data_IF_860236022864
#
_entry.id   IF_860236022864
#
_cell.length_a   1.000
_cell.length_b   1.000
_cell.length_c   1.000
_cell.angle_alpha   90.00
_cell.angle_beta   90.00
_cell.angle_gamma   90.00
#
_symmetry.space_group_name_H-M   'P 1'
#
loop_
_entity.id
_entity.type
_entity.pdbx_description
1 polymer ?
#
# COMPACT_ATOMS: atom_id res chain seq x y z
N UNK A 1 -13.74 -3.95 -19.65
CA UNK A 1 -15.78 -4.02 -19.13
C UNK A 1 -16.09 -2.99 -19.90
N UNK A 2 -17.45 -3.86 -19.92
CA UNK A 2 -18.62 -3.30 -21.22
C UNK A 2 -19.38 -2.77 -20.59
N UNK A 3 -19.45 -1.37 -20.64
CA UNK A 3 -21.36 -1.15 -20.40
C UNK A 3 -21.72 -0.60 -21.29
N UNK A 4 -22.96 -1.42 -21.60
CA UNK A 4 -23.78 -0.66 -22.83
C UNK A 4 -23.89 0.63 -22.96
N UNK A 5 -23.77 1.32 -24.44
CA UNK A 5 -23.67 2.73 -24.89
C UNK A 5 -22.50 3.62 -24.21
N UNK A 6 -21.50 2.92 -23.40
CA UNK A 6 -20.18 3.04 -23.34
C UNK A 6 -18.95 3.16 -23.95
N UNK A 7 -18.09 3.84 -23.99
CA UNK A 7 -16.92 3.60 -25.08
C UNK A 7 -15.87 4.59 -24.15
N UNK A 8 -14.38 3.87 -23.40
CA UNK A 8 -13.88 4.20 -22.77
C UNK A 8 -12.48 4.68 -24.03
N UNK A 9 -12.23 6.36 -23.24
CA UNK A 9 -11.53 7.11 -23.84
C UNK A 9 -10.37 7.47 -23.39
N UNK A 10 -10.08 7.36 -21.87
CA UNK A 10 -8.83 7.90 -21.15
C UNK A 10 -8.49 6.49 -20.09
N UNK A 11 -7.32 6.37 -19.43
CA UNK A 11 -7.35 5.92 -18.38
C UNK A 11 -6.30 6.43 -17.49
N UNK A 12 -6.40 6.47 -15.78
CA UNK A 12 -5.57 7.40 -14.99
C UNK A 12 -5.01 6.28 -14.17
N UNK A 13 -3.63 5.67 -14.25
CA UNK A 13 -3.01 4.48 -13.30
C UNK A 13 -2.54 5.57 -11.85
N UNK A 14 -2.49 4.59 -10.56
CA UNK A 14 -1.79 5.36 -9.84
C UNK A 14 -1.60 3.82 -8.78
N UNK A 15 -0.04 3.23 -8.70
CA UNK A 15 0.22 1.98 -8.43
C UNK A 15 1.54 2.12 -7.33
N UNK A 16 0.80 1.25 -6.33
CA UNK A 16 2.21 1.04 -5.64
C UNK A 16 2.96 -0.09 -5.99
N UNK A 17 4.72 0.41 -5.64
CA UNK A 17 5.43 -0.92 -6.26
C UNK A 17 5.13 -2.01 -5.41
N UNK A 18 5.42 -2.85 -6.31
CA UNK A 18 6.03 -4.52 -6.19
C UNK A 18 6.34 -5.25 -4.72
N UNK A 19 6.26 -5.89 -4.57
CA UNK A 19 6.92 -7.09 -3.46
C UNK A 19 8.45 -6.53 -3.75
N UNK A 20 8.95 -6.22 -2.26
CA UNK A 20 10.14 -5.83 -2.22
C UNK A 20 11.11 -6.28 -0.57
N UNK A 21 12.38 -5.93 -0.79
CA UNK A 21 13.13 -6.32 0.63
C UNK A 21 12.55 -5.39 1.78
N UNK A 22 12.60 -5.65 3.36
CA UNK A 22 12.71 -4.94 4.42
C UNK A 22 13.10 -3.82 4.42
N UNK A 23 12.27 -2.78 5.39
CA UNK A 23 13.20 -1.27 4.88
C UNK A 23 14.42 -1.42 6.21
N UNK A 24 15.14 -0.38 6.41
CA UNK A 24 16.24 0.37 7.05
C UNK A 24 15.89 -0.16 8.68
N UNK A 25 15.07 0.14 9.27
CA UNK A 25 15.32 -0.10 10.62
C UNK A 25 14.96 -1.82 10.51
N UNK A 26 14.45 -3.08 10.10
CA UNK A 26 14.34 -4.11 10.29
C UNK A 26 15.34 -4.96 9.56
N UNK A 27 16.13 -5.02 8.27
CA UNK A 27 17.20 -5.50 7.95
C UNK A 27 18.40 -5.75 9.36
N UNK A 28 19.37 -4.53 9.75
CA UNK A 28 20.20 -5.16 10.31
C UNK A 28 19.54 -5.55 11.57
N UNK A 29 18.25 -5.78 12.39
CA UNK A 29 18.06 -6.39 13.47
C UNK A 29 17.64 -7.87 12.91
N UNK A 30 17.27 -7.86 11.41
CA UNK A 30 16.53 -9.42 11.41
C UNK A 30 18.43 -10.26 11.53
N UNK A 31 18.96 -9.24 10.72
CA UNK A 31 20.48 -10.45 10.21
C UNK A 31 21.05 -10.47 11.97
N UNK A 32 21.32 -9.72 13.05
CA UNK A 32 21.31 -9.88 14.33
C UNK A 32 21.05 -10.93 14.81
N UNK A 33 19.51 -10.30 15.00
CA UNK A 33 18.52 -10.31 16.43
C UNK A 33 17.99 -11.97 16.16
N UNK A 34 17.79 -12.12 14.79
CA UNK A 34 16.95 -13.15 14.43
C UNK A 34 18.04 -14.32 14.10
N UNK A 35 19.18 -14.45 14.00
CA UNK A 35 19.90 -15.35 14.32
C UNK A 35 19.84 -16.17 15.67
N UNK A 36 20.29 -15.16 16.49
CA UNK A 36 20.64 -15.35 17.87
C UNK A 36 18.83 -16.10 18.51
N UNK A 37 18.01 -15.58 17.87
CA UNK A 37 16.83 -15.81 18.71
C UNK A 37 16.60 -17.37 17.93
N UNK A 38 17.02 -17.71 16.46
CA UNK A 38 16.53 -19.44 16.30
C UNK A 38 17.28 -19.95 16.98
N UNK A 39 18.90 -19.66 17.26
CA UNK A 39 19.88 -20.55 18.34
C UNK A 39 19.23 -20.96 19.59
N UNK A 40 18.50 -20.12 20.65
CA UNK A 40 17.98 -20.00 21.71
C UNK A 40 16.54 -20.83 21.13
N UNK A 41 15.84 -20.92 20.21
CA UNK A 41 14.55 -21.54 20.24
C UNK A 41 15.15 -22.75 19.98
N UNK A 42 16.28 -23.71 19.28
CA UNK A 42 16.32 -24.87 18.84
C UNK A 42 17.12 -25.64 20.61
N UNK A 43 17.66 -24.85 20.94
CA UNK A 43 18.30 -25.03 22.32
C UNK A 43 17.34 -25.47 22.90
N UNK A 44 16.02 -24.47 23.32
CA UNK A 44 14.91 -24.72 24.13
C UNK A 44 14.00 -25.59 23.47
N UNK A 45 14.22 -26.47 21.96
CA UNK A 45 13.51 -27.39 21.87
C UNK A 45 14.29 -28.82 22.18
N UNK A 46 15.49 -28.74 22.27
CA UNK A 46 16.25 -29.97 22.90
C UNK A 46 15.99 -30.34 23.86
N UNK A 47 15.58 -29.29 25.28
CA UNK A 47 15.56 -29.54 26.37
C UNK A 47 13.74 -29.46 26.47
N UNK A 48 13.29 -29.41 25.65
CA UNK A 48 11.43 -30.15 25.59
C UNK A 48 10.58 -28.69 26.15
N UNK A 49 11.56 -27.53 26.28
CA UNK A 49 10.46 -26.26 26.56
C UNK A 49 10.12 -25.64 25.64
N UNK A 50 9.59 -26.48 24.15
CA UNK A 50 8.60 -25.58 23.06
C UNK A 50 8.00 -26.44 22.93
N UNK A 51 6.80 -25.94 22.16
CA UNK A 51 6.18 -26.82 21.30
C UNK A 51 5.66 -26.82 20.39
N UNK A 52 7.25 -26.77 19.22
CA UNK A 52 7.33 -26.72 18.13
C UNK A 52 7.58 -28.49 17.50
N UNK A 53 6.48 -28.76 16.59
CA UNK A 53 7.11 -30.23 15.96
C UNK A 53 8.48 -30.33 15.23
N UNK A 54 8.90 -32.00 15.18
CA UNK A 54 9.99 -32.46 14.63
C UNK A 54 10.33 -31.54 13.30
N UNK A 55 9.47 -31.61 12.60
CA UNK A 55 9.62 -30.79 11.37
C UNK A 55 9.57 -29.57 11.59
N UNK A 56 9.02 -29.02 12.07
CA UNK A 56 9.42 -27.03 12.33
C UNK A 56 10.94 -26.84 13.05
N UNK A 57 11.14 -27.97 13.83
CA UNK A 57 12.59 -27.98 14.48
C UNK A 57 13.28 -27.98 13.26
N UNK A 58 13.23 -28.79 12.07
CA UNK A 58 14.31 -28.66 10.83
C UNK A 58 14.01 -27.45 10.42
N UNK A 59 12.83 -27.30 9.62
CA UNK A 59 12.71 -25.90 9.39
C UNK A 59 13.77 -24.59 10.07
N UNK A 60 13.82 -24.39 11.43
CA UNK A 60 14.31 -23.72 12.16
C UNK A 60 15.66 -24.00 11.83
N UNK A 61 16.48 -25.07 11.69
CA UNK A 61 17.79 -25.45 11.63
C UNK A 61 18.46 -25.44 10.43
N UNK A 62 17.17 -25.39 9.31
CA UNK A 62 18.13 -24.99 8.06
C UNK A 62 17.63 -23.28 7.50
N UNK A 63 17.04 -22.82 8.24
CA UNK A 63 16.58 -21.12 7.95
C UNK A 63 18.15 -20.50 8.02
N UNK A 64 18.37 -19.68 7.08
CA UNK A 64 19.34 -18.80 7.06
C UNK A 64 18.26 -17.43 6.28
N UNK A 65 19.02 -16.30 6.86
CA UNK A 65 18.61 -15.34 6.08
C UNK A 65 18.88 -14.85 4.40
N UNK A 66 17.84 -14.58 4.03
CA UNK A 66 18.11 -14.64 2.44
C UNK A 66 17.97 -13.40 1.61
N UNK A 67 18.93 -12.25 2.68
CA UNK A 67 18.78 -10.64 2.83
C UNK A 67 20.15 -10.34 2.82
N UNK A 68 20.54 -9.16 2.58
CA UNK A 68 21.82 -8.57 2.67
C UNK A 68 21.39 -7.43 3.28
N UNK A 69 22.58 -6.55 3.63
CA UNK A 69 21.88 -4.53 3.90
C UNK A 69 22.13 -3.89 2.61
N UNK A 70 22.86 -4.47 1.58
CA UNK A 70 22.72 -3.99 -0.07
C UNK A 70 20.84 -4.06 -0.21
N UNK A 71 20.04 -5.25 0.21
CA UNK A 71 18.75 -4.90 -0.54
C UNK A 71 18.28 -4.25 0.32
N UNK A 72 18.46 -3.15 0.86
CA UNK A 72 17.62 -2.59 1.74
C UNK A 72 16.19 -1.88 0.74
N UNK A 73 15.17 -2.22 0.83
CA UNK A 73 13.78 -1.47 0.56
C UNK A 73 13.88 -1.86 -0.98
N UNK A 74 14.39 -2.45 -1.62
CA UNK A 74 14.91 -2.85 -3.16
C UNK A 74 13.88 -3.38 -3.31
N UNK A 75 13.26 -3.25 -4.83
CA UNK A 75 12.07 -4.29 -5.56
C UNK A 75 12.76 -5.99 -5.27
N UNK A 76 11.92 -6.76 -5.01
CA UNK A 76 12.15 -8.02 -5.18
C UNK A 76 12.21 -8.75 -6.73
N UNK A 77 12.61 -9.78 -7.19
CA UNK A 77 11.86 -10.67 -8.08
C UNK A 77 10.45 -10.52 -8.31
N UNK A 78 9.99 -11.60 -7.29
CA UNK A 78 8.50 -11.48 -7.08
C UNK A 78 8.27 -9.81 -7.30
N UNK A 79 8.39 -8.80 -7.05
CA UNK A 79 7.83 -7.55 -7.64
C UNK A 79 7.79 -7.44 -8.61
N UNK A 80 8.90 -7.61 -8.70
CA UNK A 80 8.96 -7.69 -10.92
C UNK A 80 8.23 -8.27 -11.41
N UNK A 81 7.86 -9.41 -11.33
CA UNK A 81 6.74 -10.54 -11.84
C UNK A 81 5.41 -10.06 -11.30
N UNK A 82 5.06 -9.53 -10.40
CA UNK A 82 3.63 -8.80 -9.73
C UNK A 82 3.54 -7.88 -11.18
N UNK A 83 4.54 -6.87 -11.17
CA UNK A 83 4.24 -5.52 -12.07
C UNK A 83 4.24 -5.89 -13.80
N UNK A 84 4.91 -6.92 -14.01
CA UNK A 84 4.96 -7.70 -15.58
C UNK A 84 3.69 -7.76 -15.78
N UNK A 85 2.99 -8.53 -14.69
CA UNK A 85 1.30 -9.76 -14.51
C UNK A 85 0.58 -8.31 -14.82
N UNK A 86 0.86 -7.74 -13.63
CA UNK A 86 -0.45 -6.48 -13.96
C UNK A 86 -0.56 -5.88 -14.73
N UNK A 87 0.55 -5.46 -15.71
CA UNK A 87 1.13 -4.60 -17.13
C UNK A 87 0.05 -5.32 -17.72
N UNK A 88 0.14 -6.50 -18.19
CA UNK A 88 -0.53 -7.63 -19.39
C UNK A 88 -1.43 -7.71 -18.88
N UNK A 89 -2.31 -7.80 -17.55
CA UNK A 89 -3.66 -7.97 -16.89
C UNK A 89 -4.33 -6.13 -17.27
N UNK A 90 -3.94 -5.48 -17.14
CA UNK A 90 -4.33 -4.09 -17.56
C UNK A 90 -4.13 -3.76 -19.31
N UNK A 91 -3.49 -4.27 -19.51
CA UNK A 91 -3.70 -4.05 -21.19
C UNK A 91 -4.61 -5.07 -21.95
N UNK A 92 -4.71 -6.14 -21.54
CA UNK A 92 -5.40 -7.06 -22.05
C UNK A 92 -7.21 -6.77 -21.42
N UNK A 93 -7.19 -6.07 -20.10
CA UNK A 93 -8.57 -5.21 -20.10
C UNK A 93 -9.22 -4.16 -20.85
N UNK A 94 -8.07 -3.27 -21.18
CA UNK A 94 -8.47 -1.89 -22.05
C UNK A 94 -7.62 -1.61 -22.98
N UNK A 95 -7.44 -2.78 -24.17
CA UNK A 95 -6.68 -3.32 -25.24
C UNK A 95 -6.29 -1.44 -26.09
N UNK A 96 -7.61 -1.11 -25.99
CA UNK A 96 -8.23 0.49 -26.89
C UNK A 96 -6.96 1.58 -26.13
N UNK A 97 -7.29 1.56 -25.03
CA UNK A 97 -6.21 2.41 -24.20
C UNK A 97 -4.90 1.89 -24.09
N UNK A 98 -4.64 1.23 -24.09
CA UNK A 98 -2.99 0.23 -23.86
C UNK A 98 -2.89 -0.52 -25.24
N UNK A 99 -2.58 0.01 -26.23
CA UNK A 99 -1.79 -0.35 -27.46
C UNK A 99 -0.38 -1.18 -26.87
N UNK A 100 -0.31 -2.39 -27.64
CA UNK A 100 1.16 -2.75 -27.55
C UNK A 100 2.30 -1.95 -28.02
N UNK A 101 1.99 -1.65 -28.84
CA UNK A 101 3.01 -0.48 -29.10
C UNK A 101 3.28 0.63 -28.62
N UNK A 102 4.62 0.92 -27.94
CA UNK A 102 4.72 2.32 -27.37
C UNK A 102 4.57 3.94 -27.98
N UNK A 103 4.56 4.70 -27.71
CA UNK A 103 4.55 5.97 -27.86
C UNK A 103 4.39 7.06 -26.65
N UNK A 104 5.26 7.91 -27.04
CA UNK A 104 5.06 8.71 -25.74
C UNK A 104 3.65 9.83 -26.02
N UNK A 105 3.30 10.14 -27.15
CA UNK A 105 1.73 10.19 -27.63
C UNK A 105 -0.07 9.79 -27.14
N UNK A 106 0.65 8.47 -26.45
CA UNK A 106 -0.29 7.60 -25.93
C UNK A 106 -0.39 6.89 -24.64
N UNK A 107 1.27 7.30 -23.95
CA UNK A 107 1.44 6.66 -22.47
C UNK A 107 2.40 7.65 -22.17
N UNK A 108 2.29 8.21 -20.93
CA UNK A 108 2.60 8.86 -19.74
C UNK A 108 3.28 8.29 -18.77
N UNK A 109 4.41 7.97 -18.43
CA UNK A 109 5.00 6.73 -17.17
C UNK A 109 5.52 8.30 -16.39
N UNK A 110 5.17 8.32 -14.74
CA UNK A 110 6.29 8.65 -13.57
C UNK A 110 6.13 7.68 -12.31
N UNK A 111 7.11 7.95 -11.77
CA UNK A 111 7.56 7.24 -10.41
C UNK A 111 8.06 8.15 -9.46
N UNK A 112 7.90 7.86 -8.15
CA UNK A 112 8.80 8.36 -7.05
C UNK A 112 10.56 8.47 -7.04
N UNK A 113 11.20 9.34 -6.75
CA UNK A 113 12.49 9.25 -6.64
C UNK A 113 13.17 7.51 -5.61
N UNK A 114 12.78 6.52 -6.05
CA UNK A 114 13.58 5.25 -5.27
C UNK A 114 13.29 4.38 -6.34
N UNK A 115 14.19 3.26 -5.81
CA UNK A 115 14.80 2.43 -7.16
C UNK A 115 13.06 1.54 -7.29
N UNK A 116 12.83 1.23 -6.12
CA UNK A 116 11.31 -0.21 -6.37
C UNK A 116 10.58 0.09 -7.59
N UNK A 117 10.14 2.14 -6.89
CA UNK A 117 9.38 2.14 -7.88
C UNK A 117 9.15 2.68 -9.10
N UNK A 118 10.77 3.01 -9.34
CA UNK A 118 11.23 2.74 -10.86
C UNK A 118 11.21 1.66 -11.35
N UNK A 119 11.83 0.76 -10.75
CA UNK A 119 12.23 0.09 -11.01
C UNK A 119 10.02 -1.19 -11.66
N UNK A 120 9.40 -0.89 -10.58
CA UNK A 120 7.83 -1.33 -10.70
C UNK A 120 7.58 -0.49 -12.26
N UNK A 121 7.60 0.80 -12.35
CA UNK A 121 7.49 1.24 -13.66
C UNK A 121 7.94 0.28 -14.83
N UNK A 122 9.53 -0.12 -14.54
CA UNK A 122 10.00 -0.44 -15.85
C UNK A 122 9.78 -2.09 -16.07
N UNK A 123 9.23 -2.49 -15.24
CA UNK A 123 8.62 -4.03 -15.13
C UNK A 123 6.96 -4.31 -15.60
N UNK A 124 6.07 -2.82 -15.00
CA UNK A 124 4.79 -3.07 -15.66
C UNK A 124 4.93 -2.72 -16.96
N UNK A 125 5.58 -1.61 -17.85
CA UNK A 125 5.88 -1.63 -18.97
C UNK A 125 6.74 -2.79 -20.10
N UNK A 126 7.33 -3.52 -19.23
CA UNK A 126 7.75 -5.05 -20.19
C UNK A 126 6.82 -5.52 -20.52
N UNK A 127 5.28 -5.88 -19.10
CA UNK A 127 4.38 -6.29 -19.18
C UNK A 127 3.72 -5.84 -20.46
N UNK A 128 3.76 -4.15 -20.34
CA UNK A 128 2.80 -3.94 -21.49
C UNK A 128 3.26 -4.26 -22.85
N UNK A 129 5.13 -4.11 -23.16
CA UNK A 129 5.25 -3.89 -24.46
C UNK A 129 6.43 -4.88 -24.75
N UNK A 130 6.66 -6.11 -23.82
CA UNK A 130 7.85 -7.20 -23.82
C UNK A 130 8.69 -6.27 -23.63
N UNK A 131 10.11 -7.32 -22.97
CA UNK A 131 11.15 -6.99 -22.57
C UNK A 131 12.03 -5.64 -23.97
N UNK A 132 11.74 -6.19 -24.97
CA UNK A 132 13.12 -5.22 -26.01
C UNK A 132 12.23 -3.96 -26.13
N UNK A 133 10.62 -4.02 -25.98
CA UNK A 133 10.21 -2.84 -26.46
C UNK A 133 10.03 -1.82 -25.44
N UNK A 134 9.66 -2.24 -24.20
CA UNK A 134 10.06 -1.21 -22.97
C UNK A 134 11.21 -0.89 -22.64
N UNK A 135 12.20 -0.80 -23.72
CA UNK A 135 13.51 0.02 -22.77
C UNK A 135 13.66 1.06 -24.09
N UNK A 136 12.56 1.74 -24.75
CA UNK A 136 12.24 2.76 -25.76
C UNK A 136 11.80 3.84 -24.57
N UNK A 137 10.80 3.03 -23.65
CA UNK A 137 9.96 3.97 -22.97
C UNK A 137 10.55 5.24 -22.70
N UNK A 138 10.10 6.33 -22.60
CA UNK A 138 10.66 7.82 -21.61
C UNK A 138 9.93 7.46 -20.63
N UNK A 139 11.10 7.84 -19.54
CA UNK A 139 10.74 7.99 -18.36
C UNK A 139 11.10 9.48 -17.84
N UNK A 140 9.96 10.81 -17.72
CA UNK A 140 10.99 12.03 -17.42
C UNK A 140 11.50 12.07 -15.73
N UNK A 141 12.45 12.10 -15.24
CA UNK A 141 13.15 12.56 -14.33
C UNK A 141 12.08 12.56 -13.11
N UNK A 142 12.61 12.08 -12.14
CA UNK A 142 11.38 12.20 -10.66
C UNK A 142 11.60 13.19 -9.76
N UNK A 143 10.90 13.53 -9.55
CA UNK A 143 10.34 14.80 -8.95
C UNK A 143 10.80 14.77 -7.43
N UNK A 144 11.57 15.04 -6.34
CA UNK A 144 11.95 14.91 -5.24
C UNK A 144 10.82 14.95 -4.36
N UNK A 145 10.00 16.16 -4.07
CA UNK A 145 9.18 16.54 -3.69
C UNK A 145 7.67 16.24 -4.29
N UNK A 146 6.88 15.26 -5.27
CA UNK A 146 6.19 15.12 -5.88
C UNK A 146 5.27 15.57 -5.71
N UNK A 147 4.27 16.86 -6.11
CA UNK A 147 3.07 17.05 -5.39
C UNK A 147 2.31 16.25 -5.69
N UNK A 148 2.08 15.31 -6.87
CA UNK A 148 1.50 14.31 -7.20
C UNK A 148 1.08 13.09 -6.45
N UNK A 149 2.92 12.34 -6.53
CA UNK A 149 3.00 10.86 -6.28
C UNK A 149 3.78 10.95 -5.01
N UNK A 150 3.78 11.81 -4.10
CA UNK A 150 4.10 11.72 -3.00
C UNK A 150 4.10 13.10 -2.18
N UNK A 151 2.61 13.43 -2.51
CA UNK A 151 1.67 14.86 -2.30
C UNK A 151 2.34 15.12 -0.20
N UNK A 152 2.13 13.56 0.75
CA UNK A 152 2.56 14.41 1.72
C UNK A 152 4.13 14.19 2.33
N UNK A 153 4.91 13.98 1.31
CA UNK A 153 5.93 14.60 1.74
C UNK A 153 6.46 15.93 1.18
N UNK A 154 5.76 16.69 0.24
CA UNK A 154 5.62 17.70 -0.50
C UNK A 154 4.61 18.57 0.62
N UNK A 155 3.88 18.00 1.81
CA UNK A 155 3.18 18.83 2.80
C UNK A 155 4.06 19.09 4.54
N UNK A 156 4.43 20.45 4.45
CA UNK A 156 5.79 20.20 5.69
C UNK A 156 4.57 20.74 6.78
N UNK A 157 3.11 20.81 7.09
CA UNK A 157 2.11 20.68 8.48
C UNK A 157 1.76 19.06 8.92
N UNK A 158 1.63 18.75 7.72
CA UNK A 158 1.36 16.99 7.85
C UNK A 158 2.73 16.61 8.78
N UNK A 159 3.75 16.56 7.89
CA UNK A 159 4.99 16.22 8.73
C UNK A 159 5.19 16.31 10.02
N UNK A 160 4.55 18.04 10.28
CA UNK A 160 4.63 18.07 11.55
C UNK A 160 3.79 17.92 12.71
N UNK A 161 2.46 17.77 12.21
CA UNK A 161 1.55 17.91 12.98
C UNK A 161 1.22 15.91 13.41
N UNK A 162 1.39 15.48 12.24
CA UNK A 162 1.18 13.62 12.17
C UNK A 162 2.09 13.30 12.21
N UNK A 163 2.76 12.83 10.74
CA UNK A 163 4.31 12.09 10.60
C UNK A 163 4.81 12.11 11.74
N UNK A 164 5.72 13.26 12.42
CA UNK A 164 6.48 13.34 13.92
C UNK A 164 5.82 13.70 14.66
N UNK A 165 4.42 13.48 14.86
CA UNK A 165 3.48 13.76 15.93
C UNK A 165 3.29 13.14 16.82
N UNK A 166 3.90 12.68 18.30
CA UNK A 166 3.91 11.12 18.86
C UNK A 166 2.28 11.11 19.33
N UNK A 167 1.81 11.89 19.33
CA UNK A 167 -0.05 11.55 19.43
C UNK A 167 -0.44 11.19 18.13
N UNK A 168 0.13 11.31 16.98
CA UNK A 168 -0.41 10.48 15.93
C UNK A 168 -0.64 9.31 16.10
N UNK A 169 0.59 8.30 17.22
CA UNK A 169 0.33 7.00 17.38
C UNK A 169 -0.07 6.61 18.70
N UNK A 170 -0.87 7.78 19.17
CA UNK A 170 -1.28 7.35 20.55
C UNK A 170 -1.71 6.02 20.86
N UNK A 171 -2.82 6.07 20.18
CA UNK A 171 -3.79 5.00 20.01
C UNK A 171 -3.00 3.40 19.63
N UNK A 172 -2.07 3.24 19.03
CA UNK A 172 -0.81 1.59 18.86
C UNK A 172 -0.80 1.80 20.14
N UNK A 173 0.51 2.64 20.60
CA UNK A 173 0.93 2.60 21.84
C UNK A 173 -0.31 2.03 23.01
N UNK A 174 -1.46 2.90 23.12
CA UNK A 174 -2.21 2.06 24.23
C UNK A 174 -2.63 0.51 23.93
N UNK A 175 -2.73 0.19 22.33
CA UNK A 175 -3.29 -1.23 22.01
C UNK A 175 -1.67 -2.07 22.58
N UNK A 176 -0.70 -2.00 22.43
CA UNK A 176 0.60 -1.90 22.72
C UNK A 176 0.86 -2.87 23.94
N UNK A 177 0.40 -1.96 24.74
CA UNK A 177 0.29 -1.99 26.38
C UNK A 177 -1.04 -3.00 26.73
N UNK A 178 -2.25 -3.22 26.16
CA UNK A 178 -3.30 -3.72 26.31
C UNK A 178 -2.91 -5.79 26.77
N UNK A 179 -4.23 -5.86 27.21
CA UNK A 179 -3.91 -7.27 27.48
C UNK A 179 -3.52 -8.30 26.50
N UNK A 180 -4.39 -7.64 25.35
CA UNK A 180 -4.53 -8.97 24.21
C UNK A 180 -3.31 -9.18 24.04
N UNK A 181 -2.28 -7.92 23.76
CA UNK A 181 -0.89 -8.01 23.28
C UNK A 181 -0.20 -8.83 24.28
N UNK A 182 -0.18 -8.60 25.95
CA UNK A 182 0.51 -9.12 26.34
C UNK A 182 0.02 -10.64 26.82
N UNK A 183 -1.23 -11.13 26.00
CA UNK A 183 -1.94 -12.67 26.00
C UNK A 183 -0.83 -13.14 24.51
N UNK A 184 -0.42 -12.38 23.85
CA UNK A 184 0.25 -12.62 22.23
C UNK A 184 1.53 -13.39 22.92
N UNK A 185 2.53 -12.09 23.64
CA UNK A 185 3.64 -12.34 24.26
C UNK A 185 3.51 -13.83 24.94
N UNK A 186 2.65 -13.71 26.06
CA UNK A 186 2.73 -15.27 26.60
C UNK A 186 2.30 -16.37 25.40
N UNK A 187 1.71 -16.44 25.28
CA UNK A 187 1.69 -17.14 23.93
C UNK A 187 2.60 -17.69 23.20
N UNK A 188 3.26 -16.95 22.77
CA UNK A 188 4.80 -16.83 22.06
C UNK A 188 5.54 -17.21 22.80
N UNK A 189 5.69 -17.00 23.95
CA UNK A 189 6.86 -17.30 25.03
C UNK A 189 6.60 -18.77 25.36
N UNK A 190 5.45 -19.26 25.77
CA UNK A 190 4.65 -20.43 25.75
C UNK A 190 5.22 -21.78 24.60
N UNK A 191 5.35 -21.18 23.69
CA UNK A 191 5.42 -21.78 22.21
C UNK A 191 7.14 -22.12 22.19
N UNK A 192 7.92 -21.23 21.78
CA UNK A 192 9.11 -21.00 21.85
C UNK A 192 10.16 -21.36 23.08
N UNK A 193 9.71 -21.67 24.11
CA UNK A 193 10.08 -21.30 25.33
C UNK A 193 11.21 -20.16 26.32
N UNK A 194 10.80 -18.98 25.29
CA UNK A 194 11.67 -17.81 25.52
C UNK A 194 10.78 -16.74 25.72
N UNK A 195 10.92 -15.92 26.66
CA UNK A 195 10.15 -14.42 26.34
C UNK A 195 11.07 -13.30 25.97
N UNK A 196 9.94 -12.47 24.52
CA UNK A 196 10.52 -11.74 24.09
C UNK A 196 9.38 -11.16 24.05
N UNK A 197 9.94 -9.43 23.96
CA UNK A 197 8.85 -8.54 23.98
C UNK A 197 8.12 -8.08 22.29
N UNK A 198 7.41 -6.75 22.15
CA UNK A 198 6.34 -6.94 21.03
C UNK A 198 7.55 -6.61 19.51
N UNK A 199 8.95 -5.94 20.27
CA UNK A 199 9.58 -5.54 19.16
C UNK A 199 10.41 -6.88 18.58
N UNK A 200 10.36 -8.28 19.42
CA UNK A 200 11.34 -8.58 18.53
C UNK A 200 10.27 -9.96 18.59
N UNK A 201 9.21 -10.25 19.34
CA UNK A 201 7.83 -10.77 18.27
C UNK A 201 7.33 -10.10 17.10
N UNK A 202 7.60 -8.94 16.77
CA UNK A 202 6.95 -8.20 15.55
C UNK A 202 8.25 -8.42 14.07
N UNK A 203 9.50 -8.41 14.91
CA UNK A 203 10.66 -8.75 14.05
C UNK A 203 10.51 -9.94 13.37
N UNK A 204 9.98 -10.87 14.31
CA UNK A 204 10.00 -12.34 13.85
C UNK A 204 8.60 -12.68 13.03
N UNK A 205 7.45 -11.71 13.08
CA UNK A 205 6.51 -11.56 12.36
C UNK A 205 6.99 -10.60 11.15
N UNK A 206 7.17 -9.96 11.05
CA UNK A 206 7.83 -9.08 9.64
C UNK A 206 9.15 -10.27 9.02
N UNK A 207 9.54 -11.11 9.08
CA UNK A 207 10.71 -11.62 8.68
C UNK A 207 9.72 -12.76 7.96
N UNK A 208 8.51 -13.40 8.77
CA UNK A 208 7.18 -14.31 8.26
C UNK A 208 6.87 -13.61 7.17
N UNK A 209 6.01 -12.45 7.23
CA UNK A 209 5.52 -11.62 6.22
C UNK A 209 6.14 -11.14 5.39
N UNK A 210 7.75 -11.42 5.23
CA UNK A 210 8.37 -11.19 3.72
C UNK A 210 8.72 -12.26 2.86
N UNK A 211 9.29 -13.46 4.14
CA UNK A 211 9.84 -14.31 3.28
C UNK A 211 8.55 -15.02 2.73
N UNK A 212 7.24 -14.79 3.15
CA UNK A 212 5.94 -15.15 2.24
C UNK A 212 5.59 -14.75 0.98
N UNK A 213 5.97 -13.44 1.02
CA UNK A 213 5.78 -12.72 -0.38
C UNK A 213 6.72 -12.71 -0.94
N UNK A 214 8.32 -13.38 -0.63
CA UNK A 214 9.10 -13.66 -1.96
C UNK A 214 8.85 -14.75 -2.54
N UNK A 215 8.54 -15.96 -1.53
CA UNK A 215 8.55 -16.88 -2.16
C UNK A 215 7.51 -17.90 -2.04
N UNK A 216 6.63 -17.64 -2.67
CA UNK A 216 5.28 -18.40 -2.66
C UNK A 216 5.18 -20.17 -1.90
N UNK A 217 5.91 -20.99 -2.38
CA UNK A 217 6.14 -21.89 -2.06
C UNK A 217 6.96 -22.52 -0.66
N UNK A 218 7.56 -21.57 -0.34
CA UNK A 218 8.52 -22.11 0.78
C UNK A 218 7.97 -21.63 1.95
N UNK A 219 7.13 -22.09 2.96
CA UNK A 219 7.14 -21.84 4.13
C UNK A 219 8.10 -21.27 5.25
N UNK A 220 8.06 -19.95 5.50
CA UNK A 220 8.86 -19.87 6.69
C UNK A 220 8.84 -20.32 7.82
N UNK A 221 9.73 -20.51 8.52
CA UNK A 221 9.74 -21.48 10.16
C UNK A 221 9.15 -19.98 11.09
N UNK A 222 9.56 -18.99 10.86
CA UNK A 222 8.56 -18.00 11.72
C UNK A 222 7.53 -17.41 11.75
N UNK A 223 6.81 -17.43 10.50
CA UNK A 223 5.64 -18.55 10.48
C UNK A 223 5.00 -19.23 11.25
N UNK A 224 5.44 -19.87 11.42
CA UNK A 224 4.89 -21.26 12.87
C UNK A 224 4.94 -20.45 13.61
N UNK A 225 5.83 -20.10 14.42
CA UNK A 225 5.28 -19.52 16.00
C UNK A 225 4.03 -18.84 16.21
N UNK A 226 3.46 -18.45 15.42
CA UNK A 226 1.99 -17.55 15.33
C UNK A 226 0.91 -18.41 14.68
N UNK A 227 -0.03 -18.17 15.79
CA UNK A 227 -1.69 -18.69 15.86
C UNK A 227 -1.94 -17.44 15.08
N UNK A 228 -3.16 -17.84 14.25
CA UNK A 228 -4.40 -16.65 13.45
C UNK A 228 -4.54 -15.59 14.46
N UNK A 229 -4.75 -15.62 15.60
CA UNK A 229 -5.29 -15.18 16.56
C UNK A 229 -3.97 -13.98 16.72
N UNK A 230 -2.50 -13.87 17.04
CA UNK A 230 -0.96 -13.49 16.95
C UNK A 230 -1.44 -12.69 15.98
N UNK A 231 -1.28 -13.43 14.73
CA UNK A 231 -1.61 -12.59 13.00
C UNK A 231 -2.81 -11.33 13.57
N UNK A 232 -3.94 -11.82 13.56
CA UNK A 232 -4.70 -10.83 13.69
C UNK A 232 -4.50 -9.39 14.75
N UNK A 233 -3.84 -9.80 15.77
CA UNK A 233 -3.12 -8.70 16.50
C UNK A 233 -2.08 -7.73 16.25
N UNK A 234 -1.16 -8.60 15.24
CA UNK A 234 -0.27 -7.86 14.75
C UNK A 234 -0.89 -6.81 13.30
N UNK A 235 -1.87 -7.63 12.76
CA UNK A 235 -2.52 -6.79 11.70
C UNK A 235 -3.16 -5.37 12.33
N UNK A 236 -4.19 -5.46 13.30
CA UNK A 236 -4.48 -4.75 13.74
C UNK A 236 -3.74 -3.33 14.48
N UNK A 237 -2.52 -3.76 15.04
CA UNK A 237 -1.04 -2.78 15.69
C UNK A 237 -1.17 -2.09 14.12
N UNK A 238 -0.56 -2.80 12.93
CA UNK A 238 -0.74 -1.85 12.02
C UNK A 238 -1.38 -0.93 11.42
N UNK A 239 -2.50 -1.76 11.31
CA UNK A 239 -4.25 -0.99 11.06
C UNK A 239 -4.46 0.18 11.73
N UNK A 240 -4.49 0.51 12.96
CA UNK A 240 -3.94 1.66 13.77
C UNK A 240 -3.32 2.52 13.75
N UNK A 241 -1.59 2.16 13.10
CA UNK A 241 -0.83 2.90 12.76
C UNK A 241 -1.50 3.58 11.45
N UNK A 242 -1.70 2.93 9.98
CA UNK A 242 -2.03 3.96 9.21
C UNK A 242 -3.63 4.67 9.27
N UNK A 243 -3.87 4.01 10.19
CA UNK A 243 -5.28 4.51 10.14
C UNK A 243 -5.22 5.98 10.68
N UNK A 244 -4.38 6.31 11.39
CA UNK A 244 -4.33 7.39 11.94
C UNK A 244 -2.82 8.09 11.52
N UNK A 245 -1.98 7.99 10.49
CA UNK A 245 -0.94 8.29 9.87
C UNK A 245 -1.18 8.53 8.39
N UNK A 246 -2.00 7.66 7.86
CA UNK A 246 -2.24 7.54 6.66
C UNK A 246 -3.99 7.47 6.27
N UNK A 247 -4.48 7.43 7.20
CA UNK A 247 -6.14 7.23 6.56
C UNK A 247 -6.49 8.38 6.80
N UNK A 248 -8.05 7.95 7.50
CA UNK A 248 -8.68 8.83 8.33
C UNK A 248 -8.74 9.75 9.43
N UNK A 249 -7.71 9.06 10.39
CA UNK A 249 -7.51 9.55 11.82
C UNK A 249 -7.08 11.47 11.52
N UNK A 250 -6.60 12.10 10.92
CA UNK A 250 -6.41 13.67 10.68
C UNK A 250 -6.93 14.03 8.85
N UNK A 251 -7.87 14.83 9.49
CA UNK A 251 -8.45 15.45 8.06
C UNK A 251 -7.46 15.59 6.76
N UNK A 252 -6.13 16.96 7.69
CA UNK A 252 -4.86 17.08 6.92
C UNK A 252 -4.30 16.09 5.82
N UNK A 253 -4.64 14.20 6.53
CA UNK A 253 -3.78 13.52 6.29
C UNK A 253 -4.68 13.11 4.22
N UNK A 254 -5.69 12.92 4.33
CA UNK A 254 -6.60 12.73 3.44
C UNK A 254 -6.92 13.57 2.56
N UNK A 255 -6.86 15.03 2.92
CA UNK A 255 -7.43 16.42 2.15
C UNK A 255 -6.05 16.72 1.25
N UNK A 256 -4.96 16.70 1.20
CA UNK A 256 -3.58 16.79 1.00
C UNK A 256 -3.65 16.22 -0.78
N UNK A 257 -4.29 14.72 -0.91
CA UNK A 257 -4.90 14.07 -1.47
C UNK A 257 -5.41 14.56 -2.70
N UNK A 258 -6.02 15.25 -2.68
CA UNK A 258 -6.67 16.44 -3.69
C UNK A 258 -5.71 17.02 -5.01
N UNK A 259 -4.46 17.21 -4.32
CA UNK A 259 -3.88 17.43 -5.66
C UNK A 259 -3.22 16.33 -6.76
N UNK A 260 -3.49 14.82 -6.40
CA UNK A 260 -3.59 13.89 -6.97
C UNK A 260 -4.96 14.12 -8.37
N UNK A 261 -6.23 13.73 -7.36
CA UNK A 261 -7.33 14.15 -7.93
C UNK A 261 -7.04 14.71 -8.67
N UNK A 262 -7.19 16.43 -8.44
CA UNK A 262 -7.37 17.23 -9.66
C UNK A 262 -6.46 16.74 -10.81
N UNK A 263 -4.66 16.26 -10.77
CA UNK A 263 -3.80 15.74 -11.88
C UNK A 263 -4.79 14.44 -12.70
N UNK A 264 -5.72 13.62 -12.07
CA UNK A 264 -6.43 12.72 -13.07
C UNK A 264 -7.63 13.66 -13.38
N UNK A 265 -8.22 14.94 -13.08
CA UNK A 265 -9.60 15.38 -13.41
C UNK A 265 -8.83 16.57 -14.80
N UNK A 266 -7.65 17.19 -14.67
CA UNK A 266 -7.08 17.84 -15.57
C UNK A 266 -6.92 16.93 -16.81
N UNK A 267 -5.90 15.52 -16.30
CA UNK A 267 -6.01 14.98 -17.52
C UNK A 267 -6.86 14.36 -18.61
N UNK A 268 -8.06 14.00 -17.86
CA UNK A 268 -9.76 14.00 -18.43
C UNK A 268 -10.29 14.65 -19.05
N UNK A 269 -9.86 16.14 -18.78
CA UNK A 269 -10.49 17.48 -19.27
C UNK A 269 -9.48 17.58 -20.61
N UNK A 270 -8.46 17.28 -20.39
CA UNK A 270 -6.93 17.51 -21.65
C UNK A 270 -7.45 16.99 -23.03
N UNK A 271 -7.82 17.34 -24.09
CA UNK A 271 -8.73 16.55 -25.35
C UNK A 271 -6.96 16.27 -26.29
N UNK A 272 -6.15 16.53 -25.79
CA UNK A 272 -4.57 15.90 -26.57
C UNK A 272 -4.14 14.59 -25.91
N UNK A 273 -2.90 14.33 -26.16
CA UNK A 273 -2.15 13.08 -25.50
C UNK A 273 -1.60 13.59 -24.77
N UNK A 274 -1.56 12.38 -23.26
CA UNK A 274 -1.50 11.38 -23.74
C UNK A 274 -3.20 10.59 -23.33
N UNK A 275 -3.31 9.28 -23.37
CA UNK A 275 -4.99 8.65 -23.66
C UNK A 275 -4.33 7.82 -22.11
N UNK A 276 -3.16 7.41 -21.64
CA UNK A 276 -2.54 6.63 -20.36
C UNK A 276 -2.04 7.05 -19.52
N UNK A 277 -2.26 7.13 -18.60
CA UNK A 277 -1.10 7.37 -17.71
C UNK A 277 -0.48 6.83 -16.47
N UNK A 278 0.04 6.42 -16.12
CA UNK A 278 0.83 5.21 -15.36
C UNK A 278 1.86 6.16 -14.20
N UNK A 279 1.00 5.90 -12.83
CA UNK A 279 2.09 6.59 -11.89
C UNK A 279 2.66 5.46 -10.95
N UNK A 280 3.91 5.68 -10.35
CA UNK A 280 4.51 4.35 -9.57
C UNK A 280 4.74 5.48 -8.43
N UNK A 281 4.06 4.63 -7.54
CA UNK A 281 4.24 5.58 -5.76
C UNK A 281 4.19 4.62 -4.68
N UNK A 282 3.68 4.91 -3.35
CA UNK A 282 4.15 4.05 -2.38
C UNK A 282 2.38 3.67 -1.29
N UNK A 283 2.61 3.23 -0.50
CA UNK A 283 1.08 2.51 0.51
C UNK A 283 0.89 4.31 0.80
N UNK A 284 2.04 5.04 1.30
CA UNK A 284 0.68 6.06 2.11
C UNK A 284 0.22 7.25 0.82
N UNK A 285 0.51 6.94 -0.12
CA UNK A 285 -0.41 7.63 -1.42
C UNK A 285 -1.26 7.38 -1.61
N UNK A 286 -1.37 5.64 -1.64
CA UNK A 286 -2.53 4.96 -2.25
C UNK A 286 -3.86 5.27 -0.99
N UNK A 287 -2.99 5.25 0.59
CA UNK A 287 -4.46 4.85 1.58
C UNK A 287 -4.73 6.18 1.84
N UNK A 288 -4.30 7.74 1.23
CA UNK A 288 -4.46 8.92 1.64
C UNK A 288 -5.71 9.14 0.64
N UNK A 289 -5.04 8.70 -0.55
CA UNK A 289 -6.07 9.06 -2.11
C UNK A 289 -7.55 8.19 -1.53
N UNK A 290 -7.35 6.89 -1.15
CA UNK A 290 -8.87 6.10 -0.64
C UNK A 290 -9.47 6.48 0.39
N UNK A 291 -8.90 7.35 1.72
CA UNK A 291 -9.28 8.20 2.28
C UNK A 291 -9.76 9.21 2.28
N UNK A 292 -9.46 9.91 1.39
CA UNK A 292 -9.98 11.27 0.74
C UNK A 292 -11.44 10.26 -0.77
N UNK A 293 -11.58 9.71 -1.12
CA UNK A 293 -12.90 9.19 -1.72
C UNK A 293 -13.71 8.07 -1.12
N UNK A 294 -12.99 8.13 0.10
CA UNK A 294 -14.39 7.41 1.14
C UNK A 294 -14.39 5.49 1.13
N UNK A 295 -13.12 5.22 0.95
CA UNK A 295 -13.01 3.82 0.82
C UNK A 295 -12.81 3.33 2.05
N UNK A 296 -13.36 2.53 2.26
CA UNK A 296 -12.89 1.69 3.63
C UNK A 296 -12.92 2.10 4.93
N UNK A 297 -13.96 2.99 5.03
CA UNK A 297 -14.43 4.02 5.89
C UNK A 297 -15.02 3.52 6.86
N UNK A 298 -14.45 3.10 8.22
CA UNK A 298 -15.48 2.83 9.36
C UNK A 298 -16.28 3.35 9.72
N UNK A 299 -17.51 2.86 10.66
CA UNK A 299 -18.39 3.85 10.91
C UNK A 299 -18.07 4.27 12.25
N UNK A 300 -17.20 4.04 13.20
CA UNK A 300 -16.42 4.56 14.07
C UNK A 300 -14.91 4.55 13.82
N UNK A 301 -13.76 5.77 14.06
CA UNK A 301 -12.59 5.41 14.17
C UNK A 301 -12.14 4.23 15.00
N UNK A 302 -10.84 3.77 14.18
CA UNK A 302 -9.63 2.91 14.72
C UNK A 302 -9.58 2.95 16.11
N UNK A 303 -9.48 2.91 17.24
CA UNK A 303 -8.83 3.07 18.57
C UNK A 303 -8.50 1.85 19.07
N UNK A 304 -7.86 2.39 20.32
CA UNK A 304 -6.59 1.13 20.76
C UNK A 304 -7.54 0.09 21.83
N UNK A 305 -9.23 0.36 21.93
CA UNK A 305 -10.04 -0.83 22.30
C UNK A 305 -10.91 -1.42 21.46
N UNK A 306 -11.17 -0.77 20.34
CA UNK A 306 -11.55 -1.50 19.25
C UNK A 306 -11.45 -2.52 19.09
N UNK A 307 -10.16 -3.52 19.16
CA UNK A 307 -9.89 -4.80 18.72
C UNK A 307 -10.64 -5.87 18.88
N UNK A 308 -11.51 -5.60 20.42
CA UNK A 308 -12.45 -6.35 20.81
C UNK A 308 -13.85 -6.13 20.37
N UNK A 309 -14.28 -4.86 20.11
CA UNK A 309 -15.35 -4.34 20.04
C UNK A 309 -15.62 -4.51 18.25
N UNK A 310 -14.78 -4.81 17.30
CA UNK A 310 -14.70 -5.45 16.00
C UNK A 310 -15.29 -6.85 16.11
N UNK A 311 -16.60 -7.33 16.45
CA UNK A 311 -17.10 -8.52 16.37
C UNK A 311 -17.09 -9.25 15.38
N UNK A 312 -16.14 -10.18 15.39
CA UNK A 312 -15.69 -10.82 14.12
C UNK A 312 -14.83 -10.10 12.90
N UNK A 313 -14.63 -9.48 13.37
CA UNK A 313 -13.18 -9.10 12.53
C UNK A 313 -13.67 -8.04 11.23
N UNK A 314 -14.36 -7.26 11.81
CA UNK A 314 -15.57 -7.05 10.76
C UNK A 314 -15.24 -5.40 10.36
N UNK A 315 -14.02 -4.77 10.76
CA UNK A 315 -13.20 -3.23 10.33
C UNK A 315 -13.27 -3.50 9.00
N UNK A 316 -13.45 -1.99 8.09
CA UNK A 316 -13.65 -2.30 6.86
C UNK A 316 -12.21 -1.32 6.47
N UNK A 317 -10.99 -0.69 7.67
CA UNK A 317 -9.89 -0.15 7.56
C UNK A 317 -8.99 -1.42 7.44
N UNK A 318 -8.63 -2.51 6.67
CA UNK A 318 -7.45 -3.45 7.02
C UNK A 318 -6.47 -3.53 5.94
N UNK A 319 -5.33 -2.81 6.03
CA UNK A 319 -4.36 -2.58 5.41
C UNK A 319 -3.84 -3.97 4.76
N UNK A 320 -4.00 -4.93 5.37
CA UNK A 320 -3.71 -6.12 4.69
C UNK A 320 -4.41 -6.42 3.94
N UNK A 321 -6.06 -5.92 3.36
CA UNK A 321 -6.37 -5.89 2.46
C UNK A 321 -6.56 -4.88 1.09
N UNK A 322 -6.46 -3.72 1.93
CA UNK A 322 -6.40 -2.09 1.48
C UNK A 322 -4.86 -1.52 0.73
N UNK A 323 -4.12 -2.05 1.22
CA UNK A 323 -2.89 -2.06 1.00
C UNK A 323 -1.54 -2.97 1.00
N UNK A 324 -1.89 -3.70 0.16
CA UNK A 324 -0.56 -4.77 0.21
C UNK A 324 0.50 -4.39 -1.52
N UNK A 325 1.40 -5.32 -1.72
CA UNK A 325 2.33 -4.79 -2.39
C UNK A 325 1.59 -4.62 -3.79
N UNK A 326 2.42 -3.88 -4.87
CA UNK A 326 1.34 -3.67 -5.77
C UNK A 326 -0.22 -3.25 -5.96
N UNK A 327 -0.85 -2.94 -5.18
CA UNK A 327 -1.85 -2.46 -4.72
C UNK A 327 -1.87 -1.40 -5.89
N UNK A 328 -3.51 -1.33 -6.51
CA UNK A 328 -3.73 -0.14 -7.95
C UNK A 328 -4.65 0.38 -7.83
N UNK A 329 -4.52 1.86 -8.21
CA UNK A 329 -6.01 2.80 -8.47
C UNK A 329 -6.10 2.75 -9.97
N UNK A 330 -7.55 2.78 -10.69
CA UNK A 330 -7.15 3.51 -12.04
C UNK A 330 -8.68 3.89 -12.17
N UNK A 331 -8.49 5.26 -12.50
CA UNK A 331 -9.58 5.88 -13.29
C UNK A 331 -9.66 5.82 -14.10
N UNK A 332 -11.13 5.53 -14.86
CA UNK A 332 -11.17 5.15 -16.54
C UNK A 332 -12.49 5.98 -17.28
N UNK A 333 -12.04 7.09 -18.23
CA UNK A 333 -12.79 8.07 -18.76
C UNK A 333 -13.64 7.50 -19.57
N UNK A 334 -14.61 7.33 -19.79
CA UNK A 334 -15.97 6.31 -20.39
C UNK A 334 -16.68 7.93 -21.09
N UNK A 335 -17.08 7.79 -22.32
CA UNK A 335 -18.00 7.77 -22.80
C UNK A 335 -19.69 7.61 -23.31
N UNK A 336 -20.42 7.71 -22.73
CA UNK A 336 -21.80 7.11 -22.45
C UNK A 336 -22.41 7.66 -22.88
N UNK A 337 -23.37 7.08 -24.15
CA UNK A 337 -24.97 7.68 -24.58
C UNK A 337 -25.75 8.39 -23.69
N UNK A 338 -26.27 7.82 -22.75
CA UNK A 338 -27.31 8.42 -21.94
C UNK A 338 -26.81 9.12 -20.70
N UNK A 339 -25.46 9.30 -20.24
CA UNK A 339 -24.76 10.06 -19.60
C UNK A 339 -24.08 11.08 -19.10
N UNK A 340 -23.26 10.97 -20.93
CA UNK A 340 -22.12 11.83 -21.18
C UNK A 340 -20.61 11.18 -20.74
N UNK A 341 -20.04 12.18 -19.87
CA UNK A 341 -18.29 11.85 -19.87
C UNK A 341 -18.35 11.57 -18.32
N UNK A 342 -18.18 10.19 -17.69
CA UNK A 342 -18.40 9.57 -16.81
C UNK A 342 -17.02 8.66 -16.25
N UNK A 343 -16.72 8.42 -15.10
CA UNK A 343 -15.57 8.01 -14.39
C UNK A 343 -16.06 6.65 -14.16
N UNK A 344 -15.33 5.50 -13.86
CA UNK A 344 -15.18 4.17 -12.84
C UNK A 344 -13.96 4.38 -12.56
N UNK A 345 -14.07 4.34 -11.53
CA UNK A 345 -13.58 4.28 -10.30
C UNK A 345 -12.46 2.76 -10.07
N UNK A 346 -12.09 1.99 -10.06
CA UNK A 346 -11.34 1.10 -9.53
C UNK A 346 -10.44 0.86 -8.83
N UNK A 347 -10.43 -0.21 -7.87
CA UNK A 347 -9.49 -0.29 -6.96
C UNK A 347 -8.85 -1.78 -6.87
N UNK A 348 -7.58 -1.80 -6.72
CA UNK A 348 -7.51 -3.34 -7.01
C UNK A 348 -7.29 -4.68 -7.96
N UNK A 349 -7.82 -3.92 -9.32
CA UNK A 349 -8.48 -4.16 -10.66
C UNK A 349 -9.84 -4.76 -10.58
N UNK A 350 -10.79 -3.80 -9.50
CA UNK A 350 -11.99 -4.25 -9.41
C UNK A 350 -12.63 -3.23 -9.52
N UNK A 351 -13.80 -2.50 -10.27
CA UNK A 351 -15.02 -2.17 -10.07
C UNK A 351 -15.15 -1.29 -8.29
N UNK A 352 -15.38 -0.26 -7.95
CA UNK A 352 -15.64 0.13 -6.69
C UNK A 352 -16.63 1.82 -6.74
N UNK A 353 -17.93 1.51 -6.25
CA UNK A 353 -18.93 2.47 -6.72
C UNK A 353 -18.57 3.44 -5.56
N UNK A 354 -18.03 4.56 -5.69
CA UNK A 354 -17.46 5.43 -5.27
C UNK A 354 -19.23 6.03 -3.97
N UNK A 355 -19.15 6.69 -3.20
CA UNK A 355 -20.55 7.37 -2.72
C UNK A 355 -21.03 8.43 -3.72
N UNK A 356 -21.89 8.52 -3.63
CA UNK A 356 -22.76 9.24 -4.31
C UNK A 356 -22.89 9.47 -6.02
N UNK A 357 -22.52 7.65 -6.61
CA UNK A 357 -22.26 7.19 -7.63
C UNK A 357 -23.08 6.20 -7.78
N UNK A 358 -23.62 6.02 -9.51
CA UNK A 358 -24.30 4.74 -9.49
C UNK A 358 -23.54 3.55 -9.30
N UNK A 359 -24.50 2.42 -8.71
CA UNK A 359 -23.64 1.31 -8.27
C UNK A 359 -23.80 0.21 -9.81
N UNK A 360 -24.07 0.54 -11.24
CA UNK A 360 -24.19 -0.48 -12.05
C UNK A 360 -23.35 0.18 -13.51
N UNK A 361 -22.86 1.49 -12.82
CA UNK A 361 -22.50 2.21 -14.22
C UNK A 361 -21.04 3.27 -13.53
N UNK A 362 -20.29 3.86 -14.77
CA UNK A 362 -19.47 5.02 -14.21
C UNK A 362 -20.22 5.67 -14.11
N UNK A 363 -19.36 6.40 -13.01
CA UNK A 363 -20.26 7.95 -12.32
C UNK A 363 -19.67 9.39 -13.32
N UNK A 364 -21.46 9.71 -13.48
CA UNK A 364 -21.20 10.88 -14.25
C UNK A 364 -19.98 12.15 -13.89
N UNK A 365 -18.91 12.67 -14.57
CA UNK A 365 -18.12 13.39 -14.59
C UNK A 365 -18.41 14.73 -13.73
N UNK A 366 -19.72 15.00 -13.61
CA UNK A 366 -20.33 16.31 -12.76
C UNK A 366 -20.70 15.96 -11.56
N UNK A 367 -21.21 14.66 -11.51
CA UNK A 367 -21.33 14.12 -10.41
C UNK A 367 -20.54 14.27 -9.71
N UNK A 368 -19.21 13.17 -9.61
CA UNK A 368 -17.84 13.21 -8.94
C UNK A 368 -17.22 14.56 -9.16
N UNK A 369 -16.88 15.80 -9.75
CA UNK A 369 -16.36 16.85 -9.44
C UNK A 369 -17.42 17.41 -8.36
N UNK A 370 -18.72 17.06 -8.18
CA UNK A 370 -19.01 17.81 -6.86
C UNK A 370 -18.97 16.66 -5.63
N UNK A 371 -18.78 15.96 -5.53
CA UNK A 371 -17.98 15.15 -4.44
C UNK A 371 -16.62 15.10 -4.20
N UNK A 372 -15.94 15.26 -4.94
CA UNK A 372 -14.33 16.04 -4.30
C UNK A 372 -13.73 16.79 -5.40
N UNK A 373 -12.74 17.29 -4.92
CA UNK A 373 -12.04 18.66 -5.16
C UNK A 373 -11.43 18.25 -6.83
N UNK A 374 -11.63 19.27 -7.54
CA UNK A 374 -11.44 19.17 -9.25
C UNK A 374 -10.58 20.20 -9.69
N UNK A 375 -10.21 21.66 -8.92
CA UNK A 375 -10.13 23.14 -8.84
C UNK A 375 -9.03 22.92 -8.24
N UNK A 376 -7.63 24.30 -8.76
CA UNK A 376 -7.20 25.36 -7.68
C UNK A 376 -7.87 25.85 -6.31
N UNK A 377 -8.76 26.15 -6.80
CA UNK A 377 -9.69 26.75 -5.41
C UNK A 377 -10.26 25.89 -4.71
N UNK A 378 -10.83 24.83 -4.78
CA UNK A 378 -11.00 23.67 -3.98
C UNK A 378 -9.55 22.69 -3.26
N UNK A 379 -9.07 22.57 -3.74
CA UNK A 379 -7.70 21.66 -3.41
C UNK A 379 -6.42 23.24 -3.40
N UNK A 380 -6.36 23.64 -2.67
CA UNK A 380 -5.43 24.85 -1.88
C UNK A 380 -4.65 24.00 -1.02
N UNK A 381 -3.55 23.70 -1.56
CA UNK A 381 -2.57 22.49 -1.42
C UNK A 381 -1.12 23.23 -0.84
N UNK A 382 -1.14 24.68 -0.78
CA UNK A 382 -0.18 25.33 -0.80
C UNK A 382 -0.78 25.85 1.21
N UNK A 383 -1.98 26.55 0.78
CA UNK A 383 -2.15 26.59 1.91
C UNK A 383 -2.80 26.01 2.85
N UNK A 384 -3.11 24.78 2.21
CA UNK A 384 -3.21 23.79 3.40
C UNK A 384 -2.07 23.37 4.64
N UNK A 385 -0.85 23.03 3.51
CA UNK A 385 0.14 22.49 4.12
C UNK A 385 0.88 23.85 4.60
N UNK A 386 1.03 24.76 4.27
CA UNK A 386 1.19 26.03 5.46
C UNK A 386 1.42 25.99 6.73
N UNK A 387 2.81 26.09 7.28
CA UNK A 387 3.17 25.77 8.89
C UNK A 387 2.77 26.97 9.36
N UNK A 388 1.48 27.74 10.19
CA UNK A 388 1.36 28.92 10.69
C UNK A 388 2.37 28.69 11.89
N UNK A 389 3.61 30.09 11.84
CA UNK A 389 4.43 30.33 12.62
C UNK A 389 3.62 30.56 14.13
N UNK A 390 3.81 30.44 15.14
CA UNK A 390 3.01 30.81 16.08
C UNK A 390 4.26 32.20 16.50
N UNK A 391 3.54 33.20 16.40
CA UNK A 391 4.75 34.13 17.07
C UNK A 391 4.43 33.90 18.58
N UNK A 392 5.81 34.02 19.42
CA UNK A 392 5.51 33.68 20.34
C UNK A 392 5.67 35.04 21.40
#
# INVERSE_FOLDING_TARGET
>A
MKYSGCVEKKIWLLLRHGTRYPGKKYIPRMLEELPKLQHIILENYENGKTRLSANDAILFKEWRPKLTLNDMMKLTTEGENEMISLGERYQARFPSLMPEIYSNQTYKFRYTLTQRTEESARHFAAGLFGWRSSQNVLYPEPVYRDPILRFYKACPRWRQEVDKNPNAIVEKRKFLKSKTVIDMLDNIKNFIGHSVNYESAHLMHTMCAFETAWEQNVISPWCKIFSLNDFKVFEFAEDIEYYWIDGYGYRLTYEQACSALKDMFDFFASKESPITTAYFTHSGTILKLLALLGVAKDTHPLMHDSFASHENDKREWKSSIIDVFASNIAFVLYDCTSQGLSILFMFQERPLYLPNCPSDMPCPMATMKMAYPDSDEECQFDAMCHVSTQEN
#
